data_IF_615848057744
#
_entry.id   IF_615848057744
#
_cell.length_a   1.000
_cell.length_b   1.000
_cell.length_c   1.000
_cell.angle_alpha   90.00
_cell.angle_beta   90.00
_cell.angle_gamma   90.00
#
_symmetry.space_group_name_H-M   'P 1'
#
loop_
_entity.id
_entity.type
_entity.pdbx_description
1 polymer ?
#
# COMPACT_ATOMS: atom_id res chain seq x y z
N UNK A 1 -16.99 26.60 3.57
CA UNK A 1 -17.11 24.95 2.76
C UNK A 1 -15.64 24.98 1.89
N UNK A 2 -14.53 24.70 2.58
CA UNK A 2 -13.36 24.23 1.85
C UNK A 2 -13.13 23.13 1.02
N UNK A 3 -12.86 24.04 -0.08
CA UNK A 3 -12.39 22.37 -1.17
C UNK A 3 -11.81 21.16 -0.69
N UNK A 4 -12.34 19.93 -0.76
CA UNK A 4 -11.60 19.35 -0.12
C UNK A 4 -10.93 18.68 -1.68
N UNK A 5 -9.44 18.77 -1.75
CA UNK A 5 -8.64 18.03 -2.83
C UNK A 5 -9.23 17.10 -2.96
N UNK A 6 -9.62 16.72 -4.76
CA UNK A 6 -10.28 15.67 -5.37
C UNK A 6 -9.19 14.44 -5.57
N UNK A 7 -9.77 13.20 -4.60
CA UNK A 7 -8.88 12.17 -4.89
C UNK A 7 -8.55 11.99 -5.99
N UNK A 8 -7.27 12.26 -6.27
CA UNK A 8 -6.41 11.75 -7.63
C UNK A 8 -6.71 10.07 -7.70
N UNK A 9 -7.81 9.67 -8.55
CA UNK A 9 -7.89 7.95 -8.17
C UNK A 9 -6.79 7.56 -9.19
N UNK A 10 -5.68 7.44 -8.71
CA UNK A 10 -4.74 6.50 -8.77
C UNK A 10 -5.48 5.30 -9.94
N UNK A 11 -5.08 5.12 -10.97
CA UNK A 11 -5.57 3.85 -11.91
C UNK A 11 -5.33 2.30 -10.92
N UNK A 12 -6.29 1.59 -10.86
CA UNK A 12 -5.90 0.60 -9.90
C UNK A 12 -4.80 -0.42 -10.65
N UNK A 13 -3.91 -0.73 -9.93
CA UNK A 13 -2.32 -1.32 -10.29
C UNK A 13 -2.71 -2.61 -9.88
N UNK A 14 -2.62 -3.84 -10.87
CA UNK A 14 -2.25 -5.12 -10.54
C UNK A 14 -0.64 -5.34 -10.52
N UNK A 15 -0.19 -6.47 -10.07
CA UNK A 15 0.99 -6.72 -10.29
C UNK A 15 1.44 -8.32 -11.31
N UNK A 16 2.51 -8.41 -12.19
CA UNK A 16 2.45 -10.16 -13.02
C UNK A 16 3.83 -9.96 -13.38
N UNK A 17 4.09 -11.20 -12.76
CA UNK A 17 5.70 -11.82 -12.78
C UNK A 17 5.66 -12.70 -14.33
N UNK A 18 6.58 -11.91 -15.32
CA UNK A 18 6.80 -12.37 -16.57
C UNK A 18 7.50 -13.34 -16.28
N UNK A 19 8.39 -13.91 -15.53
CA UNK A 19 9.16 -14.94 -15.54
C UNK A 19 8.11 -16.32 -15.66
N UNK A 20 7.12 -16.07 -14.26
CA UNK A 20 6.77 -17.28 -14.33
C UNK A 20 4.75 -17.36 -14.20
N UNK A 21 4.22 -16.34 -14.81
CA UNK A 21 3.01 -15.60 -15.33
C UNK A 21 2.22 -15.69 -14.05
N UNK A 22 2.79 -15.59 -12.44
CA UNK A 22 2.16 -15.56 -11.39
C UNK A 22 1.15 -13.79 -11.52
N UNK A 23 0.04 -14.00 -11.19
CA UNK A 23 -0.67 -12.99 -11.01
C UNK A 23 -1.20 -12.46 -9.48
N UNK A 24 -0.71 -13.31 -9.15
CA UNK A 24 -1.92 -13.27 -7.20
C UNK A 24 -1.06 -13.47 -5.98
N UNK A 25 -0.16 -13.36 -5.58
CA UNK A 25 0.74 -13.57 -4.76
C UNK A 25 2.21 -13.01 -4.73
N UNK A 26 2.46 -11.83 -4.07
CA UNK A 26 3.71 -10.87 -4.40
C UNK A 26 3.56 -10.60 -2.84
N UNK A 27 5.04 -10.25 -2.21
CA UNK A 27 5.62 -9.77 -1.43
C UNK A 27 6.08 -8.41 -1.49
N UNK A 28 5.42 -7.37 -0.94
CA UNK A 28 5.24 -6.15 -1.34
C UNK A 28 6.11 -5.43 0.30
N UNK A 29 7.26 -4.25 -0.09
CA UNK A 29 7.42 -3.43 0.96
C UNK A 29 7.36 -2.49 0.49
N UNK A 30 7.01 -1.43 1.23
CA UNK A 30 6.12 -0.10 1.20
C UNK A 30 7.01 0.60 2.48
N UNK A 31 7.24 1.81 2.20
CA UNK A 31 7.23 2.90 3.12
C UNK A 31 5.60 3.93 3.37
N UNK A 32 5.51 4.06 4.49
CA UNK A 32 4.21 4.51 4.77
C UNK A 32 4.38 5.81 5.81
N UNK A 33 4.03 7.01 5.13
CA UNK A 33 3.87 8.38 6.32
C UNK A 33 2.65 8.41 6.66
N UNK A 34 2.11 8.06 7.98
CA UNK A 34 0.89 7.98 8.80
C UNK A 34 0.65 9.27 9.59
N UNK A 35 -0.86 9.81 9.83
CA UNK A 35 -1.20 10.78 10.68
C UNK A 35 -2.27 10.26 11.54
N UNK A 36 -1.95 9.89 12.91
CA UNK A 36 -3.06 9.14 13.86
C UNK A 36 -3.32 9.68 14.99
N UNK A 37 -4.67 9.85 14.92
CA UNK A 37 -5.52 10.75 16.77
C UNK A 37 -5.66 9.67 17.59
N UNK A 38 -4.90 9.56 18.58
CA UNK A 38 -4.64 8.96 20.21
C UNK A 38 -5.56 9.66 20.76
N UNK A 39 -6.43 8.33 21.21
CA UNK A 39 -7.21 8.69 22.42
C UNK A 39 -7.00 7.91 23.59
N UNK A 40 -6.29 8.09 24.60
CA UNK A 40 -6.07 7.68 25.90
C UNK A 40 -7.05 7.78 26.77
N UNK A 41 -7.21 6.41 27.31
CA UNK A 41 -7.77 6.90 28.52
C UNK A 41 -7.31 7.02 29.77
N UNK A 42 -7.90 7.64 30.99
CA UNK A 42 -7.15 8.40 32.18
C UNK A 42 -6.56 7.19 32.70
N UNK A 43 -7.10 5.62 32.93
CA UNK A 43 -5.97 4.73 32.79
C UNK A 43 -4.56 4.38 31.88
N UNK A 44 -4.59 5.23 30.91
CA UNK A 44 -3.19 4.97 29.86
C UNK A 44 -3.64 4.10 28.80
N UNK A 45 -4.54 3.91 28.49
CA UNK A 45 -5.11 2.79 27.34
C UNK A 45 -5.31 3.10 26.46
N UNK A 46 -4.54 3.17 24.92
CA UNK A 46 -4.99 3.00 24.01
C UNK A 46 -5.63 2.82 23.16
N UNK A 47 -6.35 3.57 22.00
CA UNK A 47 -7.71 3.63 21.05
C UNK A 47 -6.90 4.70 20.09
N UNK A 48 -6.78 4.15 18.67
CA UNK A 48 -6.73 4.76 17.83
C UNK A 48 -7.91 4.44 17.30
N UNK A 49 -8.62 5.89 17.13
CA UNK A 49 -10.00 6.18 16.69
C UNK A 49 -10.09 6.79 14.79
N UNK A 50 -9.09 7.29 14.59
CA UNK A 50 -8.82 7.77 13.20
C UNK A 50 -6.89 7.22 12.61
N UNK A 51 -6.81 6.44 11.24
CA UNK A 51 -5.69 6.75 11.01
C UNK A 51 -5.69 7.45 9.52
N UNK A 52 -4.96 8.69 9.10
CA UNK A 52 -4.46 9.15 7.70
C UNK A 52 -3.65 8.60 7.63
N UNK A 53 -3.26 8.17 5.98
CA UNK A 53 -2.22 8.40 5.15
C UNK A 53 -1.79 9.23 4.68
N UNK A 54 -0.84 9.72 4.78
CA UNK A 54 0.03 11.48 4.00
C UNK A 54 0.60 10.64 2.89
N UNK A 55 1.09 10.03 2.65
CA UNK A 55 2.08 9.76 1.55
C UNK A 55 2.39 7.61 2.23
N UNK A 56 2.61 6.46 0.63
CA UNK A 56 2.61 6.17 0.76
C UNK A 56 3.67 5.62 -0.64
N UNK A 57 4.76 5.03 -1.03
CA UNK A 57 5.85 4.06 -1.72
C UNK A 57 6.25 2.96 -1.48
N UNK A 58 5.78 2.51 -2.81
CA UNK A 58 6.07 1.14 -2.79
C UNK A 58 7.61 0.72 -3.24
N UNK A 59 8.49 0.23 -2.23
CA UNK A 59 9.82 0.28 -2.29
C UNK A 59 10.43 -1.03 -3.75
N UNK A 60 9.66 -2.18 -3.12
CA UNK A 60 10.21 -3.46 -3.72
C UNK A 60 8.82 -4.31 -3.67
N UNK A 61 8.65 -4.85 -5.08
CA UNK A 61 7.66 -6.12 -5.26
C UNK A 61 8.30 -7.37 -5.51
N UNK A 62 8.09 -8.57 -5.28
CA UNK A 62 8.94 -9.68 -5.53
C UNK A 62 7.57 -10.75 -5.26
N UNK A 63 7.91 -11.26 -6.57
CA UNK A 63 7.31 -12.39 -6.88
C UNK A 63 7.29 -14.15 -6.03
N UNK A 64 6.51 -14.21 -4.99
CA UNK A 64 7.05 -14.86 -3.70
C UNK A 64 7.11 -16.40 -4.47
N UNK A 65 7.18 -16.85 -5.86
CA UNK A 65 7.92 -18.04 -5.93
C UNK A 65 9.08 -18.02 -6.55
N UNK A 66 9.12 -17.13 -7.69
CA UNK A 66 10.62 -16.74 -8.07
C UNK A 66 11.40 -16.50 -7.20
N UNK A 67 10.76 -15.81 -6.31
CA UNK A 67 12.13 -14.84 -5.20
C UNK A 67 13.16 -13.37 -5.83
N UNK A 68 13.88 -13.08 -5.60
CA UNK A 68 14.68 -12.04 -6.23
C UNK A 68 14.95 -12.07 -7.79
N UNK A 69 15.01 -13.62 -8.35
CA UNK A 69 15.25 -13.57 -9.88
C UNK A 69 13.85 -13.16 -10.72
N UNK A 70 12.62 -13.30 -10.28
CA UNK A 70 11.29 -12.51 -10.65
C UNK A 70 11.27 -11.26 -11.17
N UNK A 71 10.59 -11.63 -12.59
CA UNK A 71 11.04 -9.74 -13.24
C UNK A 71 9.27 -9.38 -13.24
N UNK A 72 8.92 -8.13 -12.24
CA UNK A 72 7.38 -8.05 -11.91
C UNK A 72 7.59 -6.54 -12.53
N UNK A 73 6.20 -6.44 -13.27
CA UNK A 73 5.45 -5.37 -13.76
C UNK A 73 4.18 -5.24 -13.17
N UNK A 74 4.04 -3.93 -13.51
CA UNK A 74 2.65 -3.30 -13.24
C UNK A 74 1.89 -3.52 -14.52
N UNK A 75 0.71 -3.93 -14.49
CA UNK A 75 -0.39 -3.95 -15.61
C UNK A 75 -1.41 -3.46 -14.61
N UNK A 76 -2.55 -2.51 -15.59
CA UNK A 76 -3.96 -1.91 -15.61
C UNK A 76 -4.75 -3.06 -15.13
N UNK A 77 -5.54 -3.05 -13.91
CA UNK A 77 -6.58 -3.75 -14.16
C UNK A 77 -7.93 -3.17 -14.58
N UNK A 78 -8.11 -4.30 -15.59
CA UNK A 78 -8.97 -4.51 -16.16
C UNK A 78 -11.13 -3.92 -15.44
#
# INVERSE_FOLDING_TARGET
>A
MVPVPDVTTTPAVRYRCTSCGNLTRFDVTASRRTRSFHHYTVGGELTVERTEVLAEEVERVECSWCGPPGVVETVPVA
#
